data_IF_983138743657
#
_entry.id   IF_983138743657
#
_cell.length_a   1.000
_cell.length_b   1.000
_cell.length_c   1.000
_cell.angle_alpha   90.00
_cell.angle_beta   90.00
_cell.angle_gamma   90.00
#
_symmetry.space_group_name_H-M   'P 1'
#
loop_
_entity.id
_entity.type
_entity.pdbx_description
1 polymer ?
#
# COMPACT_ATOMS: atom_id res chain seq x y z
N UNK A 1 15.23 -23.42 -9.10
CA UNK A 1 15.90 -22.86 -8.89
C UNK A 1 15.83 -21.48 -10.46
N UNK A 2 15.76 -21.57 -11.32
CA UNK A 2 15.35 -20.56 -12.58
C UNK A 2 14.26 -19.96 -12.03
N UNK A 3 12.78 -20.26 -11.81
CA UNK A 3 11.33 -19.90 -11.83
C UNK A 3 11.39 -18.39 -10.63
N UNK A 4 11.98 -18.65 -9.35
CA UNK A 4 12.54 -17.47 -8.68
C UNK A 4 13.63 -16.15 -9.16
N UNK A 5 14.46 -16.63 -10.08
CA UNK A 5 15.12 -15.91 -10.80
C UNK A 5 14.26 -14.98 -11.91
N UNK A 6 13.84 -15.71 -12.57
CA UNK A 6 12.46 -14.86 -13.19
C UNK A 6 11.40 -14.11 -12.86
N UNK A 7 10.93 -14.82 -11.84
CA UNK A 7 10.37 -13.55 -10.62
C UNK A 7 10.82 -12.53 -9.98
N UNK A 8 12.25 -12.27 -9.52
CA UNK A 8 12.79 -11.12 -9.02
C UNK A 8 13.20 -10.54 -10.24
N UNK A 9 13.25 -10.68 -11.98
CA UNK A 9 13.66 -9.98 -12.57
C UNK A 9 12.37 -9.42 -13.43
N UNK A 10 10.92 -9.94 -13.57
CA UNK A 10 9.73 -9.77 -13.55
C UNK A 10 8.99 -8.95 -12.15
N UNK A 11 9.05 -8.71 -11.06
CA UNK A 11 9.13 -7.72 -9.54
C UNK A 11 10.11 -6.76 -10.26
N UNK A 12 10.78 -6.83 -10.48
CA UNK A 12 12.06 -5.66 -10.25
C UNK A 12 11.43 -4.80 -11.92
N UNK A 13 11.32 -5.36 -13.30
CA UNK A 13 10.94 -4.67 -14.03
C UNK A 13 9.38 -4.06 -13.98
N UNK A 14 8.50 -4.79 -13.51
CA UNK A 14 7.13 -4.71 -12.96
C UNK A 14 6.91 -3.09 -11.79
N UNK A 15 7.98 -3.12 -10.74
CA UNK A 15 7.68 -2.12 -10.11
C UNK A 15 8.14 -0.86 -10.66
N UNK A 16 9.51 -0.87 -11.39
CA UNK A 16 10.00 0.46 -12.29
C UNK A 16 9.05 0.72 -13.05
N UNK A 17 8.50 0.01 -13.94
CA UNK A 17 7.22 -0.06 -14.84
C UNK A 17 6.21 1.21 -14.35
N UNK A 18 5.86 0.67 -13.21
CA UNK A 18 4.30 1.39 -12.22
C UNK A 18 4.73 2.33 -11.56
N UNK A 19 6.32 2.57 -11.30
CA UNK A 19 7.05 4.05 -10.54
C UNK A 19 7.02 4.94 -11.91
N UNK A 20 7.54 4.84 -12.86
CA UNK A 20 7.59 5.41 -13.91
C UNK A 20 6.45 5.91 -14.24
N UNK A 21 5.35 5.39 -14.21
CA UNK A 21 3.96 5.54 -14.39
C UNK A 21 3.10 6.48 -13.43
N UNK A 22 3.59 6.50 -12.33
CA UNK A 22 3.18 7.26 -11.14
C UNK A 22 1.93 6.27 -10.50
N UNK A 23 1.67 5.13 -10.92
CA UNK A 23 0.89 4.15 -10.54
C UNK A 23 0.37 4.19 -8.88
N UNK A 24 1.34 4.16 -7.99
CA UNK A 24 1.04 4.41 -6.79
C UNK A 24 0.71 5.21 -6.44
N UNK A 25 -0.63 5.44 -5.64
CA UNK A 25 -0.84 6.54 -4.90
C UNK A 25 0.35 6.93 -3.89
N UNK A 26 -0.46 7.63 -3.49
CA UNK A 26 0.46 8.58 -2.10
C UNK A 26 0.50 7.87 -0.89
N UNK A 27 -0.91 7.28 -0.36
CA UNK A 27 -1.10 6.87 0.81
C UNK A 27 -1.31 4.94 0.27
N UNK A 28 -0.35 4.48 -0.68
CA UNK A 28 -0.21 3.22 -0.76
C UNK A 28 0.92 3.04 -0.09
N UNK A 29 0.96 1.94 0.77
CA UNK A 29 2.03 1.51 2.13
C UNK A 29 2.48 0.16 2.06
N UNK A 30 1.81 -1.15 1.21
CA UNK A 30 1.97 -2.08 0.97
C UNK A 30 3.31 -2.39 -0.43
N UNK A 31 3.78 -2.73 -0.65
CA UNK A 31 4.05 -3.61 -2.00
C UNK A 31 5.40 -2.82 -2.61
N UNK A 32 5.64 -1.31 -1.63
CA UNK A 32 6.25 -0.40 -1.73
C UNK A 32 7.93 -0.81 -1.54
N UNK A 33 8.97 0.03 -2.17
CA UNK A 33 10.32 0.09 -1.48
C UNK A 33 9.83 1.37 -0.87
N UNK A 34 10.82 1.16 0.74
CA UNK A 34 10.51 2.49 1.54
C UNK A 34 9.42 2.53 2.13
N UNK A 35 8.50 2.27 2.27
CA UNK A 35 7.11 1.98 2.89
C UNK A 35 7.03 1.03 3.78
N UNK A 36 5.84 1.23 4.73
CA UNK A 36 5.44 0.25 6.30
C UNK A 36 4.71 -0.05 6.29
N UNK A 37 4.29 -0.87 7.37
CA UNK A 37 2.88 -0.56 7.86
C UNK A 37 2.58 0.50 8.83
N UNK A 38 3.90 -0.22 9.42
CA UNK A 38 4.28 1.42 10.87
C UNK A 38 3.91 2.06 10.42
N UNK A 39 4.04 3.00 9.18
CA UNK A 39 3.97 4.30 8.97
C UNK A 39 2.42 4.40 7.82
N UNK A 40 2.20 3.32 7.69
CA UNK A 40 0.45 3.63 7.42
C UNK A 40 -0.65 3.60 8.19
N UNK A 41 0.20 3.26 9.73
CA UNK A 41 -0.64 3.50 11.36
C UNK A 41 -0.49 4.43 11.78
N UNK A 42 0.34 5.46 11.70
CA UNK A 42 1.30 6.64 12.29
C UNK A 42 0.68 7.60 11.30
N UNK A 43 0.52 7.34 10.18
CA UNK A 43 0.02 8.36 9.40
C UNK A 43 -2.37 8.21 9.52
N UNK A 44 -2.34 7.05 9.81
CA UNK A 44 -3.57 6.50 9.98
C UNK A 44 -4.27 7.37 11.54
N UNK A 45 -3.87 7.61 12.12
CA UNK A 45 -3.68 7.64 13.76
C UNK A 45 -3.28 9.07 13.27
N UNK A 46 -2.42 10.03 12.67
CA UNK A 46 -2.05 11.18 12.78
C UNK A 46 -3.42 11.87 12.41
N UNK A 47 -3.89 11.43 11.17
CA UNK A 47 -4.95 12.13 10.54
C UNK A 47 -6.62 11.70 11.17
N UNK A 48 -6.38 11.22 11.96
CA UNK A 48 -7.79 10.55 13.23
C UNK A 48 -7.59 11.78 14.03
N UNK A 49 -6.41 11.80 14.85
CA UNK A 49 -6.34 13.00 15.69
C UNK A 49 -6.33 14.33 15.29
N UNK A 50 -5.86 14.49 14.31
CA UNK A 50 -5.87 16.13 13.54
C UNK A 50 -7.57 16.53 13.24
N UNK A 51 -8.63 15.53 12.86
CA UNK A 51 -9.75 15.44 12.71
C UNK A 51 -10.59 15.45 13.68
N UNK A 52 -10.47 14.72 15.39
CA UNK A 52 -10.67 14.60 16.46
C UNK A 52 -10.45 16.32 17.12
N UNK A 53 -9.56 16.54 16.92
CA UNK A 53 -9.11 18.27 17.05
C UNK A 53 -9.92 19.02 16.46
N UNK A 54 -10.40 19.00 15.16
CA UNK A 54 -11.38 20.10 14.86
C UNK A 54 -12.55 19.61 14.95
N UNK A 55 -13.18 18.98 16.36
CA UNK A 55 -14.16 18.48 16.76
C UNK A 55 -15.16 17.37 15.23
N UNK A 56 -14.58 17.07 14.38
CA UNK A 56 -15.23 16.24 13.25
C UNK A 56 -15.39 14.92 13.66
N UNK A 57 -16.46 14.56 13.55
CA UNK A 57 -17.32 12.83 12.76
C UNK A 57 -16.31 11.99 12.44
N UNK A 58 -16.03 11.02 12.82
CA UNK A 58 -14.98 10.09 11.92
C UNK A 58 -15.43 8.66 11.97
N UNK A 59 -15.73 8.56 10.52
CA UNK A 59 -15.98 6.91 9.92
C UNK A 59 -15.07 6.52 9.72
N UNK A 60 -14.36 5.14 10.02
CA UNK A 60 -13.71 3.77 9.68
C UNK A 60 -14.30 3.16 8.42
N UNK A 61 -14.34 2.72 7.89
CA UNK A 61 -14.28 1.78 6.09
C UNK A 61 -13.04 1.02 6.29
N UNK A 62 -13.08 -0.09 6.79
CA UNK A 62 -11.95 -1.08 6.12
C UNK A 62 -12.66 -2.41 5.20
N UNK A 63 -11.63 -2.08 3.98
CA UNK A 63 -11.93 -2.74 2.95
C UNK A 63 -11.11 -3.80 2.89
N UNK A 64 -11.71 -5.35 3.36
CA UNK A 64 -10.85 -6.51 2.97
C UNK A 64 -11.58 -7.59 1.38
N UNK A 65 -10.65 -7.47 0.43
CA UNK A 65 -10.85 -8.62 -0.40
C UNK A 65 -10.58 -9.90 -0.17
N UNK A 66 -11.75 -10.36 -0.77
CA UNK A 66 -11.96 -11.92 -0.61
C UNK A 66 -11.00 -12.54 -1.46
N UNK A 67 -9.75 -13.20 -1.51
CA UNK A 67 -9.00 -13.58 -2.61
C UNK A 67 -9.58 -15.21 -2.92
N UNK A 68 -10.05 -14.92 -4.43
CA UNK A 68 -10.14 -15.78 -5.11
C UNK A 68 -9.25 -16.24 -6.31
N UNK A 69 -7.84 -16.76 -5.59
CA UNK A 69 -6.91 -17.43 -6.46
C UNK A 69 -7.25 -18.77 -7.25
N UNK A 70 -8.30 -18.73 -8.06
CA UNK A 70 -8.19 -20.25 -8.91
C UNK A 70 -7.15 -20.21 -9.94
N UNK A 71 -6.48 -21.03 -9.73
CA UNK A 71 -5.47 -21.20 -10.90
C UNK A 71 -5.88 -22.09 -11.88
#
# INVERSE_FOLDING_TARGET
>A
VFSKIFERLLDKRLFDFLNLNKTFTPSQYGFRKAFSAEMALADTVNRRTSELDKASYIFGLFLDLKNRLTL
#
